data_IF_831641096861
#
_entry.id   IF_831641096861
#
_cell.length_a   1.000
_cell.length_b   1.000
_cell.length_c   1.000
_cell.angle_alpha   90.00
_cell.angle_beta   90.00
_cell.angle_gamma   90.00
#
_symmetry.space_group_name_H-M   'P 1'
#
loop_
_entity.id
_entity.type
_entity.pdbx_description
1 polymer ?
#
# COMPACT_ATOMS: atom_id res chain seq x y z
N UNK A 1 -15.63 10.48 5.55
CA UNK A 1 -14.61 9.86 5.85
C UNK A 1 -13.27 10.84 5.40
N UNK A 2 -12.81 10.35 3.94
CA UNK A 2 -11.56 10.96 3.55
C UNK A 2 -11.09 11.89 3.75
N UNK A 3 -12.35 13.27 3.75
CA UNK A 3 -11.08 14.56 4.37
C UNK A 3 -11.33 14.26 6.05
N UNK A 4 -12.02 13.64 7.06
CA UNK A 4 -11.49 13.32 8.37
C UNK A 4 -10.06 12.57 8.71
N UNK A 5 -9.94 11.48 7.47
CA UNK A 5 -8.58 10.68 7.63
C UNK A 5 -7.19 12.09 7.55
N UNK A 6 -7.78 12.47 6.49
CA UNK A 6 -6.65 13.74 5.89
C UNK A 6 -6.44 14.68 7.26
N UNK A 7 -7.57 15.25 7.68
CA UNK A 7 -7.69 16.25 8.97
C UNK A 7 -6.61 15.73 9.89
N UNK A 8 -6.63 14.79 10.66
CA UNK A 8 -6.61 13.73 11.42
C UNK A 8 -5.29 13.61 11.32
N UNK A 9 -4.54 12.47 10.23
CA UNK A 9 -3.78 11.87 10.44
C UNK A 9 -2.37 12.28 9.43
N UNK A 10 -3.47 12.97 7.87
CA UNK A 10 -2.12 13.08 6.79
C UNK A 10 -2.00 14.87 6.70
N UNK A 11 -2.79 16.01 7.32
CA UNK A 11 -2.33 17.27 6.90
C UNK A 11 -0.65 17.44 8.01
N UNK A 12 -0.15 18.53 6.84
CA UNK A 12 1.08 18.95 7.14
C UNK A 12 1.64 18.27 8.33
N UNK A 13 0.70 19.40 9.64
CA UNK A 13 1.43 19.40 10.85
C UNK A 13 0.78 18.23 11.83
N UNK A 14 -0.17 17.37 11.30
CA UNK A 14 -0.76 15.66 11.64
C UNK A 14 0.51 14.87 11.16
N UNK A 15 0.84 15.36 9.95
CA UNK A 15 1.54 14.03 9.47
C UNK A 15 2.92 14.00 10.16
N UNK A 16 3.24 15.47 10.09
CA UNK A 16 4.89 15.17 10.96
C UNK A 16 5.06 15.00 12.89
N UNK A 17 3.95 15.32 13.39
CA UNK A 17 3.45 14.88 14.85
C UNK A 17 3.25 13.22 14.84
N UNK A 18 2.59 12.70 13.74
CA UNK A 18 2.44 10.97 13.87
C UNK A 18 3.52 10.35 13.45
N UNK A 19 4.50 10.96 12.94
CA UNK A 19 5.81 10.20 12.00
C UNK A 19 6.76 10.25 13.12
N UNK A 20 6.74 10.83 13.95
CA UNK A 20 7.68 11.52 15.43
C UNK A 20 6.59 10.54 16.46
N UNK A 21 5.14 9.71 16.50
CA UNK A 21 4.94 9.56 17.55
C UNK A 21 5.18 8.28 17.16
N UNK A 22 4.66 7.31 16.36
CA UNK A 22 4.50 6.21 15.51
C UNK A 22 6.12 5.84 15.32
N UNK A 23 7.56 6.30 16.17
CA UNK A 23 8.53 5.51 16.07
C UNK A 23 8.61 5.27 17.34
N UNK A 24 7.50 5.92 18.37
CA UNK A 24 8.27 5.86 19.35
C UNK A 24 7.08 4.68 19.97
N UNK A 25 6.82 3.53 19.13
CA UNK A 25 6.05 2.50 19.61
C UNK A 25 6.19 1.67 18.79
N UNK A 26 6.49 0.22 19.22
CA UNK A 26 7.26 -1.27 18.98
C UNK A 26 6.04 -1.87 19.12
N UNK A 27 5.36 -2.45 18.07
CA UNK A 27 5.52 -2.08 16.36
C UNK A 27 4.12 -3.10 16.39
N UNK A 28 2.98 -2.07 15.37
CA UNK A 28 1.91 -2.59 14.89
C UNK A 28 2.06 -3.60 13.99
N UNK A 29 1.72 -5.06 14.02
CA UNK A 29 1.74 -5.97 13.49
C UNK A 29 1.25 -6.26 11.81
N UNK A 30 1.44 -7.36 11.25
CA UNK A 30 0.56 -7.90 10.21
C UNK A 30 -0.95 -7.62 10.57
N UNK A 31 -1.53 -8.24 11.49
CA UNK A 31 -2.65 -8.70 12.29
C UNK A 31 -3.62 -6.67 12.58
N UNK A 32 -2.77 -5.76 12.79
CA UNK A 32 -3.23 -4.59 12.85
C UNK A 32 -3.55 -4.17 11.53
N UNK A 33 -2.09 -4.45 10.51
CA UNK A 33 -2.49 -3.67 9.36
C UNK A 33 -3.98 -4.42 8.79
N UNK A 34 -4.04 -5.83 8.22
CA UNK A 34 -4.65 -6.53 8.20
C UNK A 34 -6.34 -5.74 8.71
N UNK A 35 -6.43 -5.39 10.14
CA UNK A 35 -7.99 -4.67 10.61
C UNK A 35 -8.07 -3.26 10.35
N UNK A 36 -7.03 -2.91 10.13
CA UNK A 36 -7.33 -1.31 9.37
C UNK A 36 -7.58 -1.36 8.01
N UNK A 37 -7.41 -2.71 7.22
CA UNK A 37 -7.58 -2.66 5.77
C UNK A 37 -9.55 -2.93 6.16
N UNK A 38 -9.37 -4.01 6.67
CA UNK A 38 -10.79 -4.39 6.87
C UNK A 38 -11.97 -3.20 7.40
N UNK A 39 -11.67 -2.45 8.16
CA UNK A 39 -12.25 -1.05 8.93
C UNK A 39 -12.44 -0.48 7.85
N UNK A 40 -11.25 0.13 6.79
CA UNK A 40 -11.62 0.65 5.87
C UNK A 40 -12.57 0.21 4.74
N UNK A 41 -12.30 -1.23 4.59
CA UNK A 41 -13.45 -1.84 3.32
C UNK A 41 -15.05 -1.98 3.65
N UNK A 42 -15.23 -2.70 5.38
CA UNK A 42 -15.96 -2.31 5.84
C UNK A 42 -16.96 -0.87 5.41
N UNK A 43 -16.24 0.32 6.08
CA UNK A 43 -16.79 1.85 6.07
C UNK A 43 -17.03 1.81 4.48
N UNK A 44 -16.25 1.20 3.24
CA UNK A 44 -16.64 1.80 1.94
C UNK A 44 -18.47 0.92 1.44
N UNK A 45 -18.27 -0.11 2.29
CA UNK A 45 -19.55 -0.72 1.90
C UNK A 45 -20.78 -0.57 2.59
N UNK A 46 -20.47 0.89 4.24
CA UNK A 46 -21.67 0.73 4.72
C UNK A 46 -21.94 2.75 4.57
N UNK A 47 -22.57 2.73 4.04
CA UNK A 47 -23.03 4.51 3.57
C UNK A 47 -23.09 5.50 4.54
N UNK A 48 -23.83 5.11 5.76
CA UNK A 48 -24.35 5.39 6.86
C UNK A 48 -23.24 5.94 7.66
N UNK A 49 -22.00 4.74 7.99
CA UNK A 49 -21.13 5.09 8.37
C UNK A 49 -20.38 5.53 8.15
N UNK A 50 -19.99 5.76 6.87
CA UNK A 50 -19.03 6.88 5.80
C UNK A 50 -19.53 7.63 5.86
N UNK A 51 -20.75 8.03 6.29
CA UNK A 51 -21.14 9.76 6.28
C UNK A 51 -20.98 10.40 7.80
N UNK A 52 -21.12 9.40 9.01
CA UNK A 52 -21.07 10.02 9.75
C UNK A 52 -19.41 10.16 10.53
N UNK A 53 -18.64 8.96 9.98
CA UNK A 53 -17.23 9.97 9.71
C UNK A 53 -16.60 10.64 9.56
N UNK A 54 -17.78 11.14 8.36
CA UNK A 54 -17.27 12.49 7.19
C UNK A 54 -17.99 14.00 7.76
N UNK A 55 -18.73 13.72 9.16
CA UNK A 55 -19.23 15.18 9.79
C UNK A 55 -18.56 14.63 11.15
N UNK A 56 -17.60 13.93 11.37
CA UNK A 56 -16.92 13.83 12.90
C UNK A 56 -15.79 14.92 13.42
N UNK A 57 -15.77 16.05 14.42
CA UNK A 57 -15.12 17.06 14.28
C UNK A 57 -13.65 17.07 14.84
N UNK A 58 -13.59 15.56 15.83
CA UNK A 58 -12.76 15.06 16.65
C UNK A 58 -12.25 13.94 16.55
N UNK A 59 -10.78 13.88 16.78
CA UNK A 59 -9.80 12.33 16.80
C UNK A 59 -10.60 11.81 18.05
N UNK A 60 -11.55 11.43 18.87
CA UNK A 60 -11.80 11.11 19.95
C UNK A 60 -12.97 10.52 19.31
N UNK A 61 -14.05 11.66 18.52
CA UNK A 61 -15.80 11.37 18.17
C UNK A 61 -15.16 10.17 16.81
N UNK A 62 -13.95 10.20 16.20
CA UNK A 62 -13.61 9.12 15.32
C UNK A 62 -13.30 7.83 15.83
N UNK A 63 -12.73 7.97 16.58
CA UNK A 63 -11.92 6.79 17.49
C UNK A 63 -13.17 6.08 17.82
N UNK A 64 -14.13 6.74 18.90
CA UNK A 64 -15.30 6.12 18.91
C UNK A 64 -16.47 5.54 18.25
N UNK A 65 -16.65 6.21 17.02
CA UNK A 65 -17.74 5.36 16.11
C UNK A 65 -16.76 3.95 15.79
N UNK A 66 -15.67 3.99 15.21
CA UNK A 66 -14.65 3.41 15.18
C UNK A 66 -15.13 1.65 16.34
N UNK A 67 -14.84 2.26 17.21
CA UNK A 67 -15.54 1.07 18.57
C UNK A 67 -16.78 0.67 19.02
N UNK A 68 -17.47 1.53 18.63
CA UNK A 68 -18.72 1.55 18.14
C UNK A 68 -19.69 0.62 17.11
N UNK A 69 -18.85 0.97 15.78
CA UNK A 69 -19.02 0.10 15.22
C UNK A 69 -18.19 -1.96 15.36
N UNK A 70 -17.78 -2.28 15.85
CA UNK A 70 -16.87 -3.57 16.84
C UNK A 70 -15.11 -3.34 15.94
N UNK A 71 -14.84 -2.57 15.69
CA UNK A 71 -13.46 -2.13 15.47
C UNK A 71 -12.43 -1.56 16.48
N UNK A 72 -11.86 -2.53 17.49
CA UNK A 72 -11.11 -1.91 18.55
C UNK A 72 -9.71 -1.53 18.18
N UNK A 73 -9.35 -0.15 17.03
CA UNK A 73 -8.61 0.22 16.79
C UNK A 73 -8.39 1.62 17.39
N UNK A 74 -6.93 1.46 17.61
CA UNK A 74 -6.18 3.04 18.46
C UNK A 74 -5.72 3.89 17.71
N UNK A 75 -5.61 5.29 18.02
CA UNK A 75 -5.41 6.30 16.86
C UNK A 75 -3.75 6.07 16.37
N UNK A 76 -3.48 5.57 17.02
CA UNK A 76 -1.69 5.35 16.85
C UNK A 76 -1.78 4.30 15.71
N UNK A 77 -2.44 2.92 15.79
CA UNK A 77 -2.67 1.90 15.02
C UNK A 77 -2.78 2.56 13.27
N UNK A 78 -4.11 3.66 13.74
CA UNK A 78 -4.43 3.96 12.29
C UNK A 78 -3.51 5.01 11.84
N UNK A 79 -2.84 5.93 12.50
CA UNK A 79 -2.19 6.69 12.17
C UNK A 79 -0.54 5.97 11.65
N UNK A 80 -0.01 4.85 12.22
CA UNK A 80 1.01 4.05 11.73
C UNK A 80 0.51 3.51 10.25
N UNK A 81 -0.50 3.08 9.72
CA UNK A 81 -1.05 2.47 8.80
C UNK A 81 -0.63 3.34 8.03
N UNK A 82 -1.23 4.86 8.22
CA UNK A 82 -1.87 5.44 6.74
C UNK A 82 -0.46 6.54 6.31
N UNK A 83 0.35 7.00 8.17
CA UNK A 83 1.36 7.56 7.92
C UNK A 83 2.21 6.25 6.93
N UNK A 84 2.69 5.31 7.33
CA UNK A 84 3.84 3.80 6.37
C UNK A 84 3.18 4.21 5.39
N UNK A 85 2.47 4.00 5.16
CA UNK A 85 1.57 4.07 3.43
C UNK A 85 1.95 5.22 2.82
N UNK A 86 1.97 5.88 3.35
CA UNK A 86 2.10 7.58 2.63
C UNK A 86 3.67 7.95 2.66
N UNK A 87 4.71 7.33 3.61
CA UNK A 87 6.08 7.22 3.59
C UNK A 87 6.21 6.54 2.09
N UNK A 88 6.11 5.39 1.98
CA UNK A 88 6.10 4.21 0.44
C UNK A 88 5.70 4.93 -0.53
N UNK A 89 4.71 5.78 -0.67
CA UNK A 89 4.27 6.03 -2.15
C UNK A 89 4.90 7.37 -2.38
N UNK A 90 5.10 8.37 -0.57
CA UNK A 90 6.37 9.49 -1.18
C UNK A 90 7.59 9.30 -1.77
N UNK A 91 8.22 7.88 -1.52
CA UNK A 91 9.63 7.31 -2.30
C UNK A 91 9.48 7.15 -3.45
N UNK A 92 8.25 6.53 -3.86
CA UNK A 92 7.98 5.90 -5.40
C UNK A 92 7.90 7.18 -6.10
N UNK A 93 6.91 8.09 -5.29
CA UNK A 93 7.24 9.58 -6.24
C UNK A 93 8.25 10.23 -6.78
N UNK A 94 8.75 10.30 -5.72
CA UNK A 94 10.28 10.86 -5.57
C UNK A 94 11.54 10.44 -6.15
N UNK A 95 11.13 9.18 -6.41
CA UNK A 95 12.32 7.68 -7.45
C UNK A 95 11.72 7.93 -8.99
N UNK A 96 10.71 8.41 -8.79
CA UNK A 96 9.99 8.41 -10.50
C UNK A 96 10.40 9.72 -11.14
N UNK A 97 11.01 10.68 -9.82
CA UNK A 97 11.07 12.23 -10.13
C UNK A 97 12.65 12.29 -10.31
N UNK A 98 13.47 11.42 -9.76
CA UNK A 98 15.01 11.61 -9.27
C UNK A 98 15.33 10.13 -9.90
N UNK A 99 16.19 10.08 -11.29
CA UNK A 99 16.67 9.13 -12.13
C UNK A 99 17.71 8.26 -11.05
N UNK A 100 18.72 8.90 -10.25
CA UNK A 100 19.45 8.78 -9.56
C UNK A 100 19.05 7.58 -8.53
N UNK A 101 18.35 8.38 -8.12
CA UNK A 101 16.87 7.33 -6.75
C UNK A 101 16.62 6.35 -7.12
N UNK A 102 15.95 6.18 -8.04
CA UNK A 102 15.24 4.96 -9.10
C UNK A 102 16.31 4.20 -9.20
N UNK A 103 17.23 4.51 -9.96
CA UNK A 103 18.14 3.08 -10.01
C UNK A 103 18.97 2.83 -8.57
N UNK A 104 19.14 3.47 -7.93
CA UNK A 104 19.71 3.13 -6.75
C UNK A 104 18.80 1.87 -5.78
N UNK A 105 17.86 2.63 -5.71
CA UNK A 105 16.85 1.80 -5.27
C UNK A 105 16.37 0.19 -5.79
N UNK A 106 16.29 0.13 -7.61
CA UNK A 106 15.91 -1.05 -8.29
C UNK A 106 17.32 -1.77 -8.21
N UNK A 107 18.66 -1.33 -7.85
CA UNK A 107 19.82 -1.78 -8.02
C UNK A 107 19.97 -2.68 -6.74
N UNK A 108 19.33 -2.66 -5.30
CA UNK A 108 19.00 -2.99 -4.33
C UNK A 108 19.26 -4.09 -4.29
N UNK A 109 19.94 -5.04 -3.86
CA UNK A 109 20.47 -6.47 -3.84
C UNK A 109 19.41 -7.68 -3.05
N UNK A 110 18.88 -6.67 -1.87
CA UNK A 110 17.61 -7.20 -1.04
C UNK A 110 17.30 -6.16 -0.49
N UNK A 111 16.04 -6.59 0.35
CA UNK A 111 15.03 -5.50 0.67
C UNK A 111 15.76 -4.59 1.86
N UNK A 112 16.41 -5.35 2.44
CA UNK A 112 16.80 -4.68 3.40
C UNK A 112 17.85 -3.36 3.23
N UNK A 113 18.51 -3.52 1.61
CA UNK A 113 19.66 -2.70 1.03
C UNK A 113 18.22 -1.40 0.54
N UNK A 114 17.56 -2.21 -0.11
CA UNK A 114 16.56 -0.94 -0.39
C UNK A 114 16.06 -0.33 0.81
N UNK A 115 15.44 -0.42 1.92
CA UNK A 115 15.24 -0.29 3.28
C UNK A 115 16.48 1.05 3.91
N UNK A 116 16.99 1.01 3.63
CA UNK A 116 18.18 1.63 4.00
C UNK A 116 18.65 2.55 3.17
N UNK A 117 18.21 2.22 1.89
CA UNK A 117 18.79 3.73 1.16
C UNK A 117 17.50 4.66 1.13
N UNK A 118 15.96 4.20 1.28
CA UNK A 118 15.07 4.91 1.66
C UNK A 118 14.96 5.65 2.89
N UNK A 119 16.06 5.11 3.82
CA UNK A 119 16.25 5.95 5.17
C UNK A 119 17.32 6.69 4.70
N UNK A 120 17.91 6.91 4.09
CA UNK A 120 19.19 8.04 3.76
C UNK A 120 18.28 9.19 2.93
N UNK A 121 17.34 8.83 2.77
CA UNK A 121 16.57 10.16 2.10
C UNK A 121 15.24 10.02 2.97
N UNK A 122 15.51 10.01 4.49
CA UNK A 122 14.50 10.41 5.54
C UNK A 122 13.19 9.86 5.49
N UNK A 123 12.80 8.60 4.36
CA UNK A 123 11.79 7.46 3.85
C UNK A 123 11.82 6.59 5.32
N UNK A 124 11.59 5.80 6.38
CA UNK A 124 11.51 4.98 7.31
C UNK A 124 9.94 4.04 7.60
N UNK A 125 10.04 3.05 6.97
CA UNK A 125 9.80 1.70 7.07
C UNK A 125 10.19 0.24 7.25
N UNK A 126 9.59 -0.62 7.18
CA UNK A 126 10.44 -1.81 7.74
C UNK A 126 9.98 -2.83 6.25
N UNK A 127 10.54 -4.06 5.82
CA UNK A 127 10.58 -4.87 4.94
C UNK A 127 8.88 -5.50 4.79
N UNK A 128 8.66 -5.48 6.12
CA UNK A 128 7.33 -5.98 5.80
C UNK A 128 5.91 -5.30 5.31
N UNK A 129 6.11 -4.06 6.15
CA UNK A 129 5.31 -2.84 5.81
C UNK A 129 5.44 -2.72 4.39
N UNK A 130 6.23 -2.96 3.55
CA UNK A 130 6.93 -2.61 2.19
C UNK A 130 5.85 -3.30 1.43
N UNK A 131 6.30 -4.95 1.85
CA UNK A 131 5.58 -5.90 0.98
C UNK A 131 3.72 -6.36 1.40
N UNK A 132 3.55 -6.07 2.97
CA UNK A 132 2.15 -5.79 2.38
C UNK A 132 1.35 -4.95 1.82
N UNK A 133 2.19 -3.39 1.56
CA UNK A 133 1.73 -2.51 1.15
C UNK A 133 1.85 -3.33 -0.74
N UNK A 134 2.91 -3.62 -1.05
CA UNK A 134 3.20 -4.14 -2.69
C UNK A 134 2.25 -5.48 -2.87
N UNK A 135 1.81 -6.02 -1.74
CA UNK A 135 0.78 -7.32 -2.00
C UNK A 135 -0.12 -6.79 -1.80
N UNK A 136 -0.96 -5.77 -0.95
CA UNK A 136 -2.31 -4.85 -1.59
C UNK A 136 -2.62 -4.33 -2.52
N UNK A 137 -1.63 -3.76 -3.41
CA UNK A 137 -1.75 -2.85 -4.82
C UNK A 137 -1.53 -4.15 -5.66
N UNK A 138 -0.62 -5.00 -5.72
CA UNK A 138 -0.77 -6.24 -6.66
C UNK A 138 -2.30 -7.16 -6.25
N UNK A 139 -2.80 -7.50 -5.30
CA UNK A 139 -4.00 -8.12 -5.40
C UNK A 139 -5.08 -7.50 -5.48
N UNK A 140 -5.34 -5.94 -5.37
CA UNK A 140 -6.76 -5.35 -5.35
C UNK A 140 -6.01 -3.65 -5.61
N UNK A 141 -5.44 -3.71 -6.75
CA UNK A 141 -5.12 -2.46 -7.55
C UNK A 141 -6.03 -0.85 -7.32
N UNK A 142 -7.36 -1.62 -7.51
CA UNK A 142 -8.41 -0.65 -7.40
C UNK A 142 -9.41 -0.14 -6.00
N UNK A 143 -8.47 -0.45 -4.85
CA UNK A 143 -9.05 -0.71 -3.43
C UNK A 143 -7.81 -0.06 -2.71
N UNK A 144 -5.89 -0.13 -3.39
CA UNK A 144 -5.16 0.89 -2.98
C UNK A 144 -5.80 2.20 -2.80
N UNK A 145 -5.80 3.07 -1.95
CA UNK A 145 -6.05 4.41 -1.99
C UNK A 145 -4.52 4.99 -1.91
N UNK A 146 -4.03 5.79 -2.99
CA UNK A 146 -2.85 6.38 -2.65
C UNK A 146 -3.66 8.26 -2.13
N UNK A 147 -2.94 8.61 -0.97
CA UNK A 147 -2.95 9.65 -0.17
C UNK A 147 -3.22 11.05 -1.34
N UNK A 148 -3.28 11.68 -2.28
CA UNK A 148 -3.06 13.25 -2.85
C UNK A 148 -2.83 14.19 -1.89
N UNK A 149 -2.58 15.12 -2.13
CA UNK A 149 -1.83 16.19 -1.17
C UNK A 149 -3.03 17.23 -0.94
N UNK A 150 -4.09 17.20 -1.55
CA UNK A 150 -5.32 17.68 -1.71
C UNK A 150 -6.38 17.31 -0.58
N UNK A 151 -6.47 16.17 -0.13
CA UNK A 151 -7.27 15.13 0.43
C UNK A 151 -8.07 14.48 -0.11
N UNK A 152 -7.86 14.21 -1.51
CA UNK A 152 -8.89 12.77 -2.35
C UNK A 152 -7.90 11.41 -2.44
N UNK A 153 -9.08 10.75 -1.68
CA UNK A 153 -8.06 9.05 -2.18
C UNK A 153 -8.98 8.73 -3.55
N UNK A 154 -7.77 9.19 -4.38
CA UNK A 154 -8.39 8.32 -6.12
C UNK A 154 -7.88 6.99 -5.34
N UNK A 155 -9.17 6.04 -6.15
CA UNK A 155 -8.73 5.10 -6.04
C UNK A 155 -8.48 5.01 -7.70
N UNK A 156 -7.46 3.43 -8.13
CA UNK A 156 -7.17 3.50 -9.75
C UNK A 156 -6.22 4.28 -10.57
N UNK A 157 -5.55 4.05 -10.50
CA UNK A 157 -4.40 4.20 -12.13
C UNK A 157 -4.18 5.90 -12.66
N UNK A 158 -4.63 6.76 -11.76
CA UNK A 158 -4.23 8.20 -12.06
C UNK A 158 -3.55 9.22 -10.81
N UNK A 159 -2.06 8.21 -10.23
CA UNK A 159 -1.21 9.18 -10.37
C UNK A 159 -0.63 8.18 -11.52
N UNK A 160 -0.82 8.71 -12.72
CA UNK A 160 -0.28 8.21 -13.67
C UNK A 160 0.96 8.25 -14.15
N UNK A 161 1.92 8.07 -13.44
CA UNK A 161 3.78 8.43 -13.50
C UNK A 161 4.29 7.19 -12.91
N UNK A 162 3.64 6.77 -11.58
CA UNK A 162 4.79 6.15 -10.92
C UNK A 162 4.07 4.53 -11.43
N UNK A 163 5.38 4.19 -11.93
CA UNK A 163 5.60 2.96 -12.57
C UNK A 163 5.75 1.72 -11.65
N UNK A 164 4.48 1.58 -11.00
CA UNK A 164 4.39 0.33 -9.57
C UNK A 164 4.77 -0.98 -10.01
N UNK A 165 4.92 -1.32 -11.42
CA UNK A 165 5.26 -2.50 -11.71
C UNK A 165 7.11 -2.75 -11.61
N UNK A 166 7.59 -1.75 -11.53
CA UNK A 166 8.84 -2.38 -11.00
C UNK A 166 9.04 -2.65 -9.82
N UNK A 167 8.87 -1.95 -8.87
CA UNK A 167 8.74 -2.22 -7.26
C UNK A 167 8.12 -3.27 -6.56
N UNK A 168 7.00 -3.61 -7.25
CA UNK A 168 6.04 -5.45 -7.41
C UNK A 168 7.20 -6.11 -7.72
N UNK A 169 8.04 -6.43 -8.90
CA UNK A 169 8.40 -7.20 -9.53
C UNK A 169 9.96 -7.31 -8.90
N UNK A 170 10.58 -6.57 -8.02
CA UNK A 170 11.72 -6.06 -7.12
C UNK A 170 11.26 -6.76 -5.92
N UNK A 171 10.21 -6.80 -5.35
CA UNK A 171 9.60 -7.83 -4.21
C UNK A 171 9.72 -9.05 -4.56
N UNK A 172 8.76 -9.82 -5.87
CA UNK A 172 8.98 -10.50 -6.13
C UNK A 172 10.04 -11.26 -6.19
N UNK A 173 11.02 -11.05 -7.01
CA UNK A 173 12.73 -11.60 -6.96
C UNK A 173 13.54 -11.57 -5.96
N UNK A 174 12.93 -10.69 -5.00
CA UNK A 174 13.30 -11.26 -3.18
C UNK A 174 12.57 -12.08 -2.55
N UNK A 175 11.65 -12.36 -2.71
CA UNK A 175 10.47 -13.35 -2.45
C UNK A 175 9.76 -12.93 -1.50
N UNK A 176 9.37 -11.76 -1.10
CA UNK A 176 9.06 -11.24 -0.17
C UNK A 176 7.74 -10.68 -0.51
N UNK A 177 7.16 -10.96 -1.48
CA UNK A 177 5.71 -10.63 -2.04
C UNK A 177 5.49 -12.33 -3.13
N UNK A 178 4.41 -12.85 -3.10
CA UNK A 178 4.24 -13.94 -3.97
C UNK A 178 4.39 -13.40 -5.29
N UNK A 179 4.83 -14.36 -6.40
CA UNK A 179 4.79 -13.90 -7.65
C UNK A 179 3.29 -14.27 -8.41
N UNK A 180 3.44 -13.42 -9.83
CA UNK A 180 1.86 -13.08 -10.40
C UNK A 180 1.59 -14.36 -10.82
N UNK A 181 2.49 -15.34 -11.22
CA UNK A 181 1.91 -16.51 -12.00
C UNK A 181 2.67 -18.11 -11.56
N UNK A 182 2.47 -19.30 -11.24
CA UNK A 182 3.09 -20.28 -10.60
C UNK A 182 4.80 -20.61 -11.68
N UNK A 183 5.92 -20.29 -10.86
CA UNK A 183 6.84 -20.38 -12.00
C UNK A 183 6.73 -22.20 -12.66
N UNK A 184 5.47 -23.13 -11.91
CA UNK A 184 4.77 -24.40 -12.18
C UNK A 184 3.64 -24.05 -12.98
N UNK A 185 3.57 -24.72 -14.50
CA UNK A 185 2.62 -24.75 -15.25
C UNK A 185 1.88 -25.70 -14.50
N UNK A 186 0.36 -25.36 -14.19
CA UNK A 186 -0.82 -26.04 -13.62
C UNK A 186 -0.82 -27.51 -14.57
N UNK A 187 -0.49 -28.71 -14.07
CA UNK A 187 -0.16 -29.97 -15.40
C UNK A 187 -2.02 -30.30 -15.15
N UNK A 188 -2.88 -29.34 -15.27
CA UNK A 188 -4.69 -29.89 -15.59
C UNK A 188 -5.51 -29.04 -15.41
N UNK A 189 -6.01 -29.13 -16.69
CA UNK A 189 -7.09 -27.97 -16.99
C UNK A 189 -8.28 -27.86 -15.79
N UNK A 190 -8.53 -26.84 -15.03
CA UNK A 190 -9.41 -26.31 -14.16
C UNK A 190 -10.80 -26.04 -14.17
N UNK A 191 -11.26 -27.25 -14.25
CA UNK A 191 -12.83 -27.26 -14.55
C UNK A 191 -13.49 -27.18 -13.06
N UNK A 192 -13.13 -26.61 -12.11
CA UNK A 192 -13.45 -27.14 -10.63
C UNK A 192 -13.36 -25.76 -9.64
N UNK A 193 -13.18 -24.31 -9.90
CA UNK A 193 -13.16 -23.38 -9.05
C UNK A 193 -13.36 -22.33 -9.60
N UNK A 194 -15.30 -22.55 -8.94
CA UNK A 194 -16.06 -21.39 -9.06
C UNK A 194 -15.50 -21.02 -7.18
N UNK A 195 -15.44 -19.35 -7.15
CA UNK A 195 -15.80 -18.90 -5.71
C UNK A 195 -13.96 -18.78 -5.25
N UNK A 196 -13.05 -18.74 -5.83
CA UNK A 196 -11.66 -17.83 -5.54
C UNK A 196 -11.47 -16.78 -6.42
N UNK A 197 -11.19 -15.46 -6.12
CA UNK A 197 -11.25 -14.43 -7.09
C UNK A 197 -9.70 -14.37 -7.48
N UNK A 198 -9.05 -14.95 -7.25
CA UNK A 198 -7.59 -15.33 -7.34
C UNK A 198 -7.33 -16.65 -8.43
N UNK A 199 -7.92 -16.16 -9.55
CA UNK A 199 -7.88 -16.65 -11.08
C UNK A 199 -6.35 -16.58 -11.89
N UNK A 200 -5.88 -17.64 -11.89
CA UNK A 200 -4.47 -17.93 -12.17
C UNK A 200 -4.21 -16.39 -13.92
N UNK A 201 -5.38 -16.34 -14.40
CA UNK A 201 -5.91 -15.46 -16.01
C UNK A 201 -5.64 -14.26 -15.72
N UNK A 202 -5.37 -13.38 -14.25
CA UNK A 202 -4.96 -11.70 -14.21
C UNK A 202 -3.37 -11.95 -13.96
N UNK A 203 -2.55 -12.59 -14.83
CA UNK A 203 -1.14 -11.50 -14.91
C UNK A 203 -1.18 -10.43 -15.29
N UNK A 204 -1.05 -9.39 -14.11
CA UNK A 204 -0.48 -8.23 -14.41
C UNK A 204 0.36 -7.77 -14.78
N UNK A 205 1.21 -8.07 -16.18
CA UNK A 205 1.99 -7.43 -16.38
C UNK A 205 1.83 -5.61 -16.75
N UNK A 206 2.89 -5.36 -16.20
CA UNK A 206 2.58 -3.89 -16.74
C UNK A 206 2.85 -3.75 -18.40
N UNK A 207 2.49 -2.25 -18.94
CA UNK A 207 2.44 -2.33 -20.53
C UNK A 207 4.25 -2.46 -20.95
N UNK A 208 5.41 -1.69 -19.28
CA UNK A 208 6.45 -1.51 -19.90
C UNK A 208 6.94 -3.27 -20.05
N UNK A 209 6.80 -4.21 -19.46
CA UNK A 209 6.56 -5.88 -19.16
C UNK A 209 7.03 -6.12 -20.67
N UNK A 210 6.44 -5.96 -21.25
CA UNK A 210 6.12 -6.42 -23.15
C UNK A 210 7.19 -5.75 -23.84
N UNK A 211 8.05 -4.71 -23.29
CA UNK A 211 9.55 -4.00 -24.21
C UNK A 211 10.85 -5.16 -23.65
N UNK A 212 10.75 -5.99 -22.54
CA UNK A 212 11.78 -6.65 -22.64
C UNK A 212 11.81 -8.06 -23.22
N UNK A 213 12.67 -8.44 -24.57
CA UNK A 213 12.88 -9.48 -25.15
C UNK A 213 11.87 -10.12 -26.36
N UNK A 214 11.20 -9.57 -27.50
CA UNK A 214 11.49 -9.75 -28.52
C UNK A 214 13.16 -9.84 -28.92
N UNK A 215 14.30 -10.77 -28.42
CA UNK A 215 15.50 -10.75 -28.59
C UNK A 215 15.74 -11.94 -28.97
N UNK A 216 15.51 -12.15 -30.09
CA UNK A 216 15.86 -13.51 -31.21
C UNK A 216 16.46 -14.39 -30.68
N UNK A 217 15.83 -15.75 -31.00
CA UNK A 217 16.11 -16.83 -30.69
C UNK A 217 16.16 -17.56 -32.09
N UNK A 218 17.53 -17.79 -32.71
CA UNK A 218 17.26 -18.41 -33.67
C UNK A 218 16.86 -20.01 -33.80
#
# INVERSE_FOLDING_TARGET
MYYQIWNFFLKEEKYIFWKKEINLYNIPNKLTWQKVIDFFAFVEQNFFLKSQLGEVETLEGFINLVVDNGYYLRAEEIAWFLVTRKQIWNLFDLAQKTPSLKDQLLSAKNPQQFTKVAADYGYYFSVDELAWLLTEVKSSPELVSINNSVGEILTVSSYGKIEIGYWIWLAEDWGIVPPFCHRVQPGTFLSQYIDNPFLPDRCFLPKSYFKQQLVMSH
#
